data_IF_475308550427
#
_entry.id   IF_475308550427
#
_cell.length_a   1.000
_cell.length_b   1.000
_cell.length_c   1.000
_cell.angle_alpha   90.00
_cell.angle_beta   90.00
_cell.angle_gamma   90.00
#
_symmetry.space_group_name_H-M   'P 1'
#
loop_
_entity.id
_entity.type
_entity.pdbx_description
1 polymer ?
#
# COMPACT_ATOMS: atom_id res chain seq x y z
N UNK A 1 17.43 24.84 53.02
CA UNK A 1 17.66 23.84 51.81
C UNK A 1 16.64 23.95 51.10
N UNK A 2 16.61 24.46 49.95
CA UNK A 2 15.80 25.12 48.76
C UNK A 2 15.99 23.26 47.58
N UNK A 3 14.67 22.68 47.73
CA UNK A 3 14.63 22.12 47.07
C UNK A 3 14.59 22.94 45.96
N UNK A 4 15.53 22.27 44.65
CA UNK A 4 15.26 22.82 43.48
C UNK A 4 13.95 21.59 42.47
N UNK A 5 13.07 22.57 41.95
CA UNK A 5 12.45 21.84 41.19
C UNK A 5 12.73 21.38 39.78
N UNK A 6 12.96 19.76 39.62
CA UNK A 6 13.60 19.06 38.39
C UNK A 6 11.97 19.64 37.34
N UNK A 7 12.30 20.16 36.14
CA UNK A 7 11.41 20.38 35.39
C UNK A 7 11.12 18.73 34.58
N UNK A 8 10.57 17.65 34.49
CA UNK A 8 10.17 17.02 33.71
C UNK A 8 10.12 17.28 32.37
N UNK A 9 10.91 16.63 31.76
CA UNK A 9 10.86 17.14 30.32
C UNK A 9 9.89 16.29 29.31
N UNK A 10 8.90 16.42 29.38
CA UNK A 10 7.68 15.41 28.82
C UNK A 10 8.34 14.65 27.34
N UNK A 11 8.07 13.70 27.55
CA UNK A 11 9.01 12.65 25.64
C UNK A 11 8.11 12.90 25.04
N UNK A 12 9.01 13.88 23.96
CA UNK A 12 8.25 14.01 22.69
C UNK A 12 7.69 12.58 21.88
N UNK A 13 6.43 12.87 22.13
CA UNK A 13 5.66 11.57 21.50
C UNK A 13 6.31 11.25 19.83
N UNK A 14 6.69 9.89 19.88
CA UNK A 14 7.66 10.03 18.46
C UNK A 14 6.20 9.88 17.28
N UNK A 15 6.46 10.94 16.38
CA UNK A 15 5.67 10.56 14.93
C UNK A 15 5.35 9.39 14.28
N UNK A 16 4.02 9.04 14.11
CA UNK A 16 3.97 8.00 13.66
C UNK A 16 4.51 7.95 12.35
N UNK A 17 5.28 7.10 11.79
CA UNK A 17 5.70 6.38 10.75
C UNK A 17 4.98 6.91 9.86
N UNK A 18 4.58 7.69 8.77
CA UNK A 18 3.89 7.57 7.59
C UNK A 18 4.40 6.90 6.54
N UNK A 19 3.33 5.85 6.74
CA UNK A 19 3.74 4.77 5.30
C UNK A 19 4.15 5.77 3.93
N UNK A 20 5.20 5.58 2.73
CA UNK A 20 4.83 6.15 1.60
C UNK A 20 3.72 5.83 0.91
N UNK A 21 3.30 6.75 0.17
CA UNK A 21 1.92 7.00 -0.21
C UNK A 21 2.58 6.99 -1.78
N UNK A 22 3.20 6.75 -2.30
CA UNK A 22 4.32 7.21 -3.62
C UNK A 22 4.45 5.57 -4.23
N UNK A 23 3.49 5.21 -4.96
CA UNK A 23 2.95 3.80 -5.92
C UNK A 23 3.19 4.45 -7.24
N UNK A 24 4.21 3.46 -8.06
CA UNK A 24 3.49 3.36 -9.38
C UNK A 24 2.61 3.12 -10.21
N UNK A 25 2.48 3.36 -11.18
CA UNK A 25 0.98 3.37 -12.05
C UNK A 25 1.38 2.43 -13.10
N UNK A 26 0.63 1.34 -13.22
CA UNK A 26 0.90 0.20 -14.40
C UNK A 26 0.84 0.79 -15.41
N UNK A 27 -0.20 1.94 -15.73
CA UNK A 27 -0.55 2.52 -17.45
C UNK A 27 0.27 3.32 -18.07
N UNK A 28 0.91 4.13 -16.82
CA UNK A 28 1.58 5.25 -17.58
C UNK A 28 3.28 4.96 -17.10
N UNK A 29 3.39 3.81 -16.14
CA UNK A 29 4.70 3.47 -16.10
C UNK A 29 5.44 5.14 -15.01
N UNK A 30 5.01 5.62 -15.24
CA UNK A 30 5.83 6.65 -14.25
C UNK A 30 5.65 6.31 -12.39
N UNK A 31 7.44 6.80 -12.54
CA UNK A 31 7.45 6.26 -10.70
C UNK A 31 6.52 7.31 -9.82
N UNK A 32 6.29 7.03 -8.71
CA UNK A 32 5.43 7.55 -7.83
C UNK A 32 5.00 8.58 -8.11
N UNK A 33 3.46 7.94 -9.15
CA UNK A 33 2.47 9.20 -9.58
C UNK A 33 1.34 9.04 -9.03
N UNK A 34 0.89 7.92 -8.26
CA UNK A 34 0.01 7.40 -7.81
C UNK A 34 -0.11 7.73 -6.09
N UNK A 35 -1.73 8.80 -5.76
CA UNK A 35 -2.02 9.09 -4.71
C UNK A 35 -3.29 8.32 -4.43
N UNK A 36 -2.89 7.74 -2.61
CA UNK A 36 -3.78 7.31 -1.81
C UNK A 36 -4.64 7.74 -0.94
N UNK A 37 -6.27 7.82 -0.86
CA UNK A 37 -6.92 8.86 -0.09
C UNK A 37 -7.69 7.40 0.50
N UNK A 38 -7.32 7.31 1.89
CA UNK A 38 -8.26 6.29 2.74
C UNK A 38 -9.49 7.29 3.65
N UNK A 39 -10.84 6.78 3.07
CA UNK A 39 -11.91 7.14 4.07
C UNK A 39 -12.42 6.18 4.64
N UNK A 40 -11.56 6.32 5.81
CA UNK A 40 -12.09 4.90 6.97
C UNK A 40 -13.33 5.07 7.45
N UNK A 41 -13.77 5.88 7.76
CA UNK A 41 -15.27 6.43 7.96
C UNK A 41 -16.60 5.71 7.20
N UNK A 42 -15.94 5.49 5.72
CA UNK A 42 -16.94 5.11 5.26
C UNK A 42 -16.68 3.42 4.50
N UNK A 43 -14.91 3.17 5.00
CA UNK A 43 -14.60 1.75 4.43
C UNK A 43 -14.28 1.67 2.79
N UNK A 44 -13.84 2.95 2.89
CA UNK A 44 -13.43 3.22 0.92
C UNK A 44 -12.31 3.58 0.61
N UNK A 45 -11.36 3.15 -0.09
CA UNK A 45 -10.05 3.48 -0.65
C UNK A 45 -10.12 4.19 -2.08
N UNK A 46 -9.76 5.36 -2.11
CA UNK A 46 -9.94 6.22 -3.44
C UNK A 46 -7.96 6.27 -4.15
N UNK A 47 -7.82 5.78 -4.96
CA UNK A 47 -6.60 5.54 -5.57
C UNK A 47 -6.82 6.66 -7.20
N UNK A 48 -5.77 7.55 -7.42
CA UNK A 48 -5.50 8.87 -8.37
C UNK A 48 -4.36 8.77 -8.90
N UNK A 49 -4.14 8.41 -10.39
CA UNK A 49 -2.86 8.81 -10.83
C UNK A 49 -2.91 10.33 -11.22
N UNK A 50 -2.10 11.18 -11.21
CA UNK A 50 -1.71 11.93 -11.44
C UNK A 50 -1.13 12.70 -12.69
N UNK A 51 -0.50 11.26 -13.25
CA UNK A 51 -0.45 11.82 -14.78
C UNK A 51 -0.95 10.90 -15.74
N UNK A 52 -2.03 10.10 -15.63
CA UNK A 52 -2.81 9.49 -16.82
C UNK A 52 -4.14 9.64 -16.54
N UNK A 53 -4.65 10.04 -14.92
CA UNK A 53 -5.94 10.58 -14.50
C UNK A 53 -6.91 9.15 -14.38
N UNK A 54 -6.23 7.84 -14.08
CA UNK A 54 -6.94 6.61 -13.43
C UNK A 54 -7.25 6.99 -12.24
N UNK A 55 -8.58 6.73 -12.12
CA UNK A 55 -9.04 6.39 -10.86
C UNK A 55 -9.71 4.97 -10.12
N UNK A 56 -9.29 4.60 -9.05
CA UNK A 56 -9.83 3.48 -8.85
C UNK A 56 -10.52 3.42 -7.02
N UNK A 57 -11.66 2.80 -6.89
CA UNK A 57 -11.71 2.88 -5.71
C UNK A 57 -12.63 1.64 -5.25
N UNK A 58 -11.92 1.10 -3.95
CA UNK A 58 -11.62 -0.16 -3.44
C UNK A 58 -12.65 0.02 -2.38
N UNK A 59 -12.75 -1.07 -1.75
CA UNK A 59 -13.42 -1.13 -0.15
C UNK A 59 -12.10 -1.43 1.07
N UNK A 60 -12.41 -0.96 2.22
CA UNK A 60 -10.98 -0.89 2.97
C UNK A 60 -11.67 -1.35 4.13
N UNK A 61 -11.30 -2.17 5.32
CA UNK A 61 -11.09 -2.51 6.58
C UNK A 61 -10.58 -1.57 7.54
N UNK A 62 -10.30 -1.76 8.72
CA UNK A 62 -9.74 -0.91 9.78
C UNK A 62 -8.41 -1.61 9.92
N UNK A 63 -8.02 -2.52 9.66
CA UNK A 63 -6.34 -2.90 9.41
C UNK A 63 -5.62 -2.59 8.10
N UNK A 64 -6.36 -2.35 6.55
CA UNK A 64 -5.94 -2.20 5.32
C UNK A 64 -5.08 -0.54 5.43
N UNK A 65 -3.96 -0.97 4.72
CA UNK A 65 -2.85 0.23 4.43
C UNK A 65 -3.01 0.70 3.32
N UNK A 66 -2.07 1.84 2.57
CA UNK A 66 -2.19 2.46 1.68
C UNK A 66 -1.56 0.78 0.24
N UNK A 67 -0.58 0.42 0.99
CA UNK A 67 -0.46 -0.66 -0.10
C UNK A 67 -1.74 -1.85 -0.50
N UNK A 68 -2.23 -2.05 0.26
CA UNK A 68 -3.53 -3.32 0.26
C UNK A 68 -4.49 -2.92 -0.68
N UNK A 69 -4.64 -1.43 -0.78
CA UNK A 69 -5.92 -0.74 -2.17
C UNK A 69 -4.86 -1.13 -3.27
N UNK A 70 -3.52 -0.69 -3.06
CA UNK A 70 -2.49 -1.16 -4.47
C UNK A 70 -2.50 -2.09 -5.19
N UNK A 71 -2.23 -2.88 -4.29
CA UNK A 71 -1.87 -4.59 -4.67
C UNK A 71 -3.10 -5.10 -5.22
N UNK A 72 -4.64 -4.98 -4.67
CA UNK A 72 -5.61 -4.80 -5.26
C UNK A 72 -5.81 -4.40 -6.51
N UNK A 73 -5.56 -3.30 -7.12
CA UNK A 73 -5.99 -2.82 -7.64
C UNK A 73 -4.97 -3.43 -8.77
N UNK A 74 -3.51 -3.04 -8.63
CA UNK A 74 -3.15 -3.81 -9.33
C UNK A 74 -3.43 -5.34 -9.48
N UNK A 75 -4.05 -6.30 -8.97
CA UNK A 75 -4.21 -7.91 -9.40
C UNK A 75 -5.37 -7.57 -10.24
N UNK A 76 -6.25 -6.70 -10.10
CA UNK A 76 -7.57 -6.54 -10.88
C UNK A 76 -7.15 -5.86 -12.12
N UNK A 77 -5.73 -5.01 -11.96
CA UNK A 77 -5.69 -4.78 -13.58
C UNK A 77 -4.84 -5.53 -14.59
N UNK A 78 -4.08 -6.29 -13.63
CA UNK A 78 -3.51 -7.81 -14.18
C UNK A 78 -4.39 -8.92 -14.45
N UNK A 79 -5.55 -9.21 -13.67
CA UNK A 79 -6.67 -10.20 -13.98
C UNK A 79 -7.78 -9.42 -15.21
N UNK A 80 -8.04 -8.13 -15.33
CA UNK A 80 -8.57 -7.82 -16.61
C UNK A 80 -7.66 -8.00 -17.65
N UNK A 81 -6.18 -7.95 -17.39
CA UNK A 81 -5.66 -8.00 -18.50
C UNK A 81 -5.34 -10.43 -19.23
N UNK A 82 -5.21 -10.64 -17.77
CA UNK A 82 -5.28 -12.09 -18.19
C UNK A 82 -6.17 -13.12 -18.45
N UNK A 83 -7.67 -12.19 -18.77
CA UNK A 83 -8.24 -12.61 -19.63
C UNK A 83 -8.22 -12.66 -21.30
N UNK A 84 -6.95 -12.80 -21.45
CA UNK A 84 -5.99 -13.67 -22.54
C UNK A 84 -5.16 -14.54 -22.98
N UNK A 85 -4.44 -14.91 -21.16
CA UNK A 85 -3.35 -15.66 -21.29
C UNK A 85 -3.37 -15.90 -19.57
N UNK A 86 -3.84 -17.68 -19.25
CA UNK A 86 -3.56 -18.22 -18.20
C UNK A 86 -2.51 -18.18 -16.64
N UNK A 87 -3.02 -17.53 -15.98
CA UNK A 87 -2.76 -18.55 -14.27
C UNK A 87 -1.01 -18.82 -14.65
N UNK A 88 -0.09 -18.15 -14.43
CA UNK A 88 0.64 -18.87 -14.12
C UNK A 88 2.11 -18.52 -12.84
N UNK A 89 1.80 -16.97 -12.60
CA UNK A 89 3.06 -16.50 -11.90
C UNK A 89 2.72 -16.75 -10.23
N UNK A 90 1.76 -17.54 -9.56
CA UNK A 90 2.05 -17.84 -8.37
C UNK A 90 2.56 -19.39 -8.36
N UNK A 91 2.61 -20.00 -9.18
CA UNK A 91 3.44 -21.70 -8.67
C UNK A 91 5.02 -21.60 -8.83
N UNK A 92 6.06 -20.74 -9.62
CA UNK A 92 6.94 -20.67 -9.97
C UNK A 92 7.90 -20.22 -8.60
N UNK A 93 7.32 -19.48 -7.43
CA UNK A 93 7.23 -19.15 -6.27
C UNK A 93 7.64 -20.63 -5.68
N UNK A 94 6.17 -21.54 -5.34
CA UNK A 94 6.60 -22.46 -4.58
C UNK A 94 7.30 -23.62 -4.52
N UNK A 95 7.41 -23.72 -6.19
CA UNK A 95 8.75 -24.85 -7.12
C UNK A 95 9.70 -24.16 -6.73
N UNK A 96 10.22 -22.99 -6.18
CA UNK A 96 12.42 -22.62 -5.70
C UNK A 96 11.99 -23.65 -4.47
N UNK A 97 10.96 -22.86 -3.69
CA UNK A 97 11.13 -23.50 -1.80
C UNK A 97 10.67 -25.21 -1.67
N UNK A 98 9.76 -25.71 -2.77
CA UNK A 98 9.99 -27.19 -2.51
C UNK A 98 11.28 -27.88 -3.25
N UNK A 99 12.74 -27.58 -4.26
CA UNK A 99 13.50 -27.64 -4.90
C UNK A 99 14.81 -27.48 -3.47
N UNK A 100 14.44 -26.79 -2.49
CA UNK A 100 15.62 -26.47 -1.44
C UNK A 100 15.51 -27.32 -0.60
N UNK A 101 14.66 -28.04 -0.54
CA UNK A 101 14.42 -29.27 0.85
C UNK A 101 14.84 -30.52 0.38
N UNK A 102 15.72 -30.55 -0.50
CA UNK A 102 16.57 -32.23 -0.74
C UNK A 102 18.16 -31.62 -0.93
#
# INVERSE_FOLDING_TARGET
>A
MARSKVKKVKPRKKKPIKLDKQFNCPFCSYKKSVDIKMYRSRGIGELNCLKCGVKYVSQITNLDECIDVYSEWVDKCLDANKKGCAELLYNDDISLLNNFAE
#
